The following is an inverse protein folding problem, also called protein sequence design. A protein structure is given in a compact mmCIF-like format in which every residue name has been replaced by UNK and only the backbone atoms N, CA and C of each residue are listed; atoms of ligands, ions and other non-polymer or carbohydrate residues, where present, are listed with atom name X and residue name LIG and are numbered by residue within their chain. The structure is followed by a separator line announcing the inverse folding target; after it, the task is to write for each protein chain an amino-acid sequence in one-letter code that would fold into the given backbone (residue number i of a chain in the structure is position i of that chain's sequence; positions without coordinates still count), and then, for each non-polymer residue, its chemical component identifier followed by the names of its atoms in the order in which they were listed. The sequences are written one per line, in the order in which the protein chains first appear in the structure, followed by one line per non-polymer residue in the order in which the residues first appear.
data_IF_028161406684
#
_entry.id   IF_028161406684
#
_cell.length_a   1.000
_cell.length_b   1.000
_cell.length_c   1.000
_cell.angle_alpha   90.00
_cell.angle_beta   90.00
_cell.angle_gamma   90.00
#
_symmetry.space_group_name_H-M   'P 1'
#
loop_
_entity.id
_entity.type
_entity.pdbx_description
1 polymer ?
#
# COMPACT_ATOMS: atom_id res chain seq x y z
N UNK A 1 -47.25 20.03 -6.76
CA UNK A 1 -47.22 19.32 -5.19
C UNK A 1 -46.83 20.18 -4.03
N UNK A 2 -46.01 21.21 -4.07
CA UNK A 2 -45.15 21.52 -2.97
C UNK A 2 -45.20 22.79 -1.78
N UNK A 3 -46.45 23.70 -2.16
CA UNK A 3 -46.38 24.87 -1.87
C UNK A 3 -47.33 24.45 -0.34
N UNK A 4 -48.44 23.36 -0.18
CA UNK A 4 -49.71 23.40 0.74
C UNK A 4 -49.08 22.72 2.04
N UNK A 5 -47.73 22.64 2.66
CA UNK A 5 -47.35 21.66 3.45
C UNK A 5 -46.66 22.78 4.72
N UNK A 6 -46.43 24.00 3.89
CA UNK A 6 -45.41 24.77 4.72
C UNK A 6 -46.49 25.89 5.50
N UNK A 7 -46.73 25.78 6.97
CA UNK A 7 -47.69 26.28 7.55
C UNK A 7 -46.66 27.82 8.24
N UNK A 8 -47.72 28.63 7.61
CA UNK A 8 -46.24 30.14 8.11
C UNK A 8 -45.89 30.26 9.98
N UNK A 9 -44.59 30.40 9.87
CA UNK A 9 -44.04 30.11 11.16
C UNK A 9 -43.22 29.23 12.09
N UNK A 10 -43.04 28.18 10.79
CA UNK A 10 -41.83 27.05 11.03
C UNK A 10 -41.27 27.08 10.17
N UNK A 11 -39.83 26.86 10.79
CA UNK A 11 -38.80 26.77 9.86
C UNK A 11 -38.21 25.65 9.11
N UNK A 12 -39.35 24.93 8.95
CA UNK A 12 -39.07 23.10 7.93
C UNK A 12 -40.68 22.79 7.76
N UNK A 13 -40.85 22.49 6.99
CA UNK A 13 -41.95 21.47 6.50
C UNK A 13 -42.25 19.92 7.54
N UNK A 14 -43.63 20.01 8.01
CA UNK A 14 -44.32 19.34 8.80
C UNK A 14 -43.88 17.83 9.13
N UNK A 15 -43.04 17.34 7.59
CA UNK A 15 -42.62 15.71 7.13
C UNK A 15 -41.61 15.81 8.23
N UNK A 16 -40.57 16.68 7.91
CA UNK A 16 -39.14 16.97 8.33
C UNK A 16 -39.27 17.22 9.68
N UNK A 17 -39.97 18.12 10.05
CA UNK A 17 -40.14 18.06 11.67
C UNK A 17 -40.64 16.88 12.35
N UNK A 18 -41.14 16.22 11.61
CA UNK A 18 -41.64 14.75 12.36
C UNK A 18 -40.50 13.46 12.35
N UNK A 19 -39.97 13.37 11.11
CA UNK A 19 -38.91 12.89 11.51
C UNK A 19 -37.94 13.25 12.35
N UNK A 20 -37.39 14.72 12.45
CA UNK A 20 -36.51 14.80 13.19
C UNK A 20 -37.07 14.37 15.02
N UNK A 21 -38.30 14.79 15.27
CA UNK A 21 -38.92 14.31 17.06
C UNK A 21 -38.51 13.36 16.56
N UNK A 22 -38.87 12.38 15.75
CA UNK A 22 -38.85 10.69 16.21
C UNK A 22 -37.40 10.29 15.91
N UNK A 23 -36.45 10.75 15.29
CA UNK A 23 -35.33 10.12 15.52
C UNK A 23 -34.95 10.62 16.89
N UNK A 24 -35.22 12.07 17.42
CA UNK A 24 -34.73 12.88 18.72
C UNK A 24 -35.22 12.07 19.54
N UNK A 25 -36.67 11.12 19.39
CA UNK A 25 -36.47 10.14 21.06
C UNK A 25 -36.37 9.10 20.92
N UNK A 26 -36.17 8.52 19.36
CA UNK A 26 -35.31 7.06 19.42
C UNK A 26 -33.94 7.21 19.70
N UNK A 27 -33.00 8.13 19.66
CA UNK A 27 -31.96 8.57 20.21
C UNK A 27 -32.44 8.80 21.75
N UNK A 28 -32.95 9.46 22.24
CA UNK A 28 -33.46 9.58 23.90
C UNK A 28 -33.61 8.09 24.42
N UNK A 29 -34.33 7.59 24.12
CA UNK A 29 -34.48 6.40 24.02
C UNK A 29 -33.27 4.85 24.44
N UNK A 30 -32.75 5.12 22.93
CA UNK A 30 -31.36 4.33 23.33
C UNK A 30 -30.43 4.64 24.42
N UNK A 31 -30.48 6.08 24.05
CA UNK A 31 -28.83 7.11 25.23
C UNK A 31 -29.55 6.39 26.61
N UNK A 32 -31.14 6.30 27.36
CA UNK A 32 -31.20 5.80 28.95
C UNK A 32 -31.23 4.31 28.39
N UNK A 33 -31.58 3.32 27.93
CA UNK A 33 -31.36 1.98 27.79
C UNK A 33 -29.76 2.09 27.82
N UNK A 34 -28.76 2.61 27.00
CA UNK A 34 -27.72 2.49 27.28
C UNK A 34 -27.05 2.36 28.48
N UNK A 35 -27.58 3.59 29.21
CA UNK A 35 -27.17 4.26 30.41
C UNK A 35 -27.92 3.20 31.40
N UNK A 36 -28.97 2.52 31.68
CA UNK A 36 -28.98 1.34 32.18
C UNK A 36 -28.77 0.25 32.23
N UNK A 37 -28.20 -0.02 30.84
CA UNK A 37 -27.26 -0.79 31.35
C UNK A 37 -25.98 -1.42 32.01
N UNK A 38 -25.33 0.08 31.33
CA UNK A 38 -24.18 0.20 32.49
C UNK A 38 -24.54 0.49 33.80
N UNK A 39 -25.54 0.77 34.45
CA UNK A 39 -26.08 0.56 35.68
C UNK A 39 -26.13 -0.43 36.16
N UNK A 40 -26.46 -1.33 35.64
CA UNK A 40 -26.77 -2.83 36.25
C UNK A 40 -25.60 -3.72 36.04
N UNK A 41 -24.37 -3.22 35.04
CA UNK A 41 -23.03 -3.98 34.79
C UNK A 41 -22.44 -3.16 36.03
N UNK A 42 -22.48 -1.75 36.15
CA UNK A 42 -22.06 -1.37 37.80
C UNK A 42 -22.51 -2.04 38.80
N UNK A 43 -23.81 -2.14 38.75
CA UNK A 43 -24.97 -2.80 39.80
C UNK A 43 -24.02 -4.22 40.33
N UNK A 44 -23.80 -5.07 39.87
CA UNK A 44 -22.96 -6.50 39.08
C UNK A 44 -21.43 -6.37 39.68
N UNK A 45 -21.08 -5.13 40.20
CA UNK A 45 -19.68 -4.60 40.50
C UNK A 45 -19.57 -4.43 41.94
N UNK A 46 -21.07 -3.89 42.24
CA UNK A 46 -21.23 -3.46 43.75
C UNK A 46 -21.65 -4.53 44.51
N UNK A 47 -20.86 -5.32 44.44
CA UNK A 47 -20.98 -6.74 45.22
C UNK A 47 -20.97 -6.02 46.96
N UNK A 48 -21.45 -5.18 48.13
CA UNK A 48 -21.65 -4.95 49.28
C UNK A 48 -21.34 -6.51 50.08
N UNK A 49 -20.78 -7.47 49.34
CA UNK A 49 -19.85 -8.77 50.10
C UNK A 49 -19.03 -8.27 51.31
N UNK A 50 -18.93 -8.65 52.14
CA UNK A 50 -17.88 -8.07 53.48
C UNK A 50 -16.83 -8.97 52.79
N UNK A 51 -15.87 -7.91 52.25
CA UNK A 51 -14.45 -9.00 52.15
C UNK A 51 -13.99 -9.11 53.63
N UNK A 52 -13.49 -10.82 53.47
CA UNK A 52 -12.28 -11.30 53.92
C UNK A 52 -11.21 -10.39 53.99
N UNK A 53 -10.88 -10.10 55.10
CA UNK A 53 -9.45 -9.27 55.48
C UNK A 53 -8.27 -9.87 54.77
N UNK A 54 -7.94 -11.32 54.75
CA UNK A 54 -7.35 -12.64 54.26
C UNK A 54 -7.57 -12.20 52.98
N UNK A 55 -8.69 -12.21 52.28
CA UNK A 55 -8.76 -12.06 50.26
C UNK A 55 -8.20 -10.91 50.17
N UNK A 56 -8.33 -9.74 51.08
CA UNK A 56 -8.67 -8.08 51.27
C UNK A 56 -6.66 -7.91 50.78
N UNK A 57 -6.27 -8.30 51.77
CA UNK A 57 -4.47 -8.97 52.19
C UNK A 57 -3.79 -9.09 50.66
N UNK A 58 -4.72 -10.33 50.60
CA UNK A 58 -3.73 -11.33 49.63
C UNK A 58 -3.54 -10.33 48.01
N UNK A 59 -5.27 -9.47 47.66
CA UNK A 59 -4.70 -9.03 46.51
C UNK A 59 -4.44 -7.68 46.58
N UNK A 60 -4.45 -6.85 47.64
CA UNK A 60 -3.80 -5.44 47.79
C UNK A 60 -1.68 -6.23 47.81
N UNK A 61 -1.56 -7.08 48.49
CA UNK A 61 -0.23 -7.81 48.18
C UNK A 61 0.16 -7.98 47.06
N UNK A 62 -0.64 -8.80 46.15
CA UNK A 62 -0.57 -9.37 44.43
C UNK A 62 -0.50 -8.17 43.85
N UNK A 63 -1.36 -6.74 44.08
CA UNK A 63 -1.38 -5.37 43.53
C UNK A 63 -0.08 -5.13 43.90
N UNK A 64 0.69 -4.57 44.98
CA UNK A 64 1.82 -3.94 44.95
C UNK A 64 2.84 -4.73 44.44
N UNK A 65 3.16 -6.31 44.54
CA UNK A 65 3.94 -6.80 44.11
C UNK A 65 4.25 -7.17 42.56
N UNK A 66 3.05 -6.27 41.17
CA UNK A 66 2.94 -6.23 40.15
C UNK A 66 3.56 -4.86 40.04
N UNK A 67 3.28 -3.96 40.84
CA UNK A 67 3.38 -2.28 40.49
C UNK A 67 5.23 -2.08 40.56
N UNK A 68 5.50 -1.54 39.31
CA UNK A 68 6.58 -1.52 38.67
C UNK A 68 6.61 0.32 37.95
N UNK A 69 6.90 0.80 38.46
CA UNK A 69 6.95 1.94 37.90
C UNK A 69 7.92 2.22 36.50
N UNK A 70 7.64 3.04 35.83
CA UNK A 70 8.73 3.32 34.57
C UNK A 70 9.01 4.53 34.74
N UNK A 71 10.45 5.42 34.73
CA UNK A 71 10.38 6.28 34.56
C UNK A 71 9.98 7.19 33.50
N UNK A 72 9.18 8.22 33.35
CA UNK A 72 9.13 8.97 32.07
C UNK A 72 9.98 9.18 31.27
N UNK A 73 10.98 10.15 32.04
CA UNK A 73 12.16 10.11 31.07
C UNK A 73 13.50 9.76 31.91
N UNK A 74 14.31 9.53 30.69
CA UNK A 74 15.52 9.18 31.19
C UNK A 74 16.67 9.83 30.27
N UNK A 75 17.87 10.69 31.05
CA UNK A 75 18.59 11.26 30.35
C UNK A 75 19.60 10.79 30.13
N UNK A 76 19.96 10.44 28.86
CA UNK A 76 21.30 9.33 28.68
C UNK A 76 22.60 10.73 28.05
N UNK A 77 23.09 10.62 29.23
CA UNK A 77 24.63 11.71 28.56
C UNK A 77 25.90 10.96 28.11
N UNK A 78 25.43 11.53 26.88
CA UNK A 78 26.39 11.16 25.55
C UNK A 78 27.34 12.90 24.99
N UNK A 79 28.72 12.67 25.17
CA UNK A 79 29.41 13.51 24.79
C UNK A 79 29.38 13.71 23.59
N UNK A 80 29.49 15.02 23.01
CA UNK A 80 29.39 15.95 21.57
C UNK A 80 30.45 15.29 20.93
N UNK A 81 31.63 15.40 21.37
CA UNK A 81 32.52 14.61 20.51
C UNK A 81 32.95 13.34 19.90
N UNK A 82 31.94 12.48 20.89
CA UNK A 82 31.40 10.66 20.40
C UNK A 82 30.71 10.88 19.35
N UNK A 83 29.35 11.49 19.90
CA UNK A 83 27.80 12.19 18.98
C UNK A 83 28.85 12.25 17.69
N UNK A 84 29.57 13.16 17.17
CA UNK A 84 29.61 14.15 15.72
C UNK A 84 31.22 13.14 15.55
N UNK A 85 31.86 12.15 16.11
CA UNK A 85 32.90 11.53 15.59
C UNK A 85 32.08 10.30 15.11
N UNK A 86 31.22 9.55 15.81
CA UNK A 86 30.58 8.60 15.22
C UNK A 86 30.08 8.89 13.87
N UNK A 87 28.93 9.83 13.75
CA UNK A 87 28.10 10.78 13.05
C UNK A 87 29.03 11.15 11.89
N UNK A 88 30.70 11.54 11.41
CA UNK A 88 31.34 11.63 10.41
C UNK A 88 32.01 10.21 10.09
N UNK A 89 32.21 9.66 11.25
CA UNK A 89 33.01 8.09 10.33
C UNK A 89 31.85 7.23 9.56
N UNK A 90 30.80 7.30 10.11
CA UNK A 90 29.44 6.56 9.43
C UNK A 90 28.96 7.14 8.14
N UNK A 91 28.72 8.62 8.12
CA UNK A 91 28.98 9.09 6.84
C UNK A 91 29.34 9.19 5.59
N UNK A 92 31.02 9.11 6.12
CA UNK A 92 32.04 8.64 5.40
C UNK A 92 31.96 7.21 4.83
N UNK A 93 32.18 6.42 5.74
CA UNK A 93 31.96 4.78 5.21
C UNK A 93 30.69 4.89 4.22
N UNK A 94 29.91 5.02 4.78
CA UNK A 94 28.58 4.81 3.87
C UNK A 94 28.81 5.04 2.47
N UNK A 95 29.30 6.44 2.56
CA UNK A 95 29.72 7.43 1.00
C UNK A 95 30.87 6.43 0.51
N UNK A 96 31.78 6.00 1.17
CA UNK A 96 32.79 4.90 0.11
C UNK A 96 32.49 3.59 0.06
N UNK A 97 31.26 3.39 0.61
CA UNK A 97 31.12 1.92 0.09
C UNK A 97 30.07 1.90 -0.51
N UNK A 98 28.64 2.65 -0.73
CA UNK A 98 27.81 2.64 -1.65
C UNK A 98 27.93 3.63 -2.15
N UNK A 99 27.67 3.39 -3.86
CA UNK A 99 27.97 4.52 -4.57
C UNK A 99 26.60 5.12 -4.47
N UNK A 100 25.93 5.69 -3.72
CA UNK A 100 24.07 5.97 -2.85
C UNK A 100 24.91 7.86 -3.36
N UNK A 101 24.77 7.94 -4.38
CA UNK A 101 24.99 9.53 -4.88
C UNK A 101 24.27 10.34 -4.03
N UNK A 102 24.78 11.48 -3.21
CA UNK A 102 24.08 12.50 -2.31
C UNK A 102 23.27 13.30 -4.05
N UNK A 103 21.95 12.75 -4.18
CA UNK A 103 21.60 13.55 -5.14
C UNK A 103 20.66 14.61 -4.20
N UNK A 104 20.72 16.33 -4.15
CA UNK A 104 20.24 17.13 -3.46
C UNK A 104 18.73 16.71 -4.57
N UNK A 105 17.51 16.59 -3.62
CA UNK A 105 15.66 16.29 -3.72
C UNK A 105 15.69 17.79 -4.31
N UNK A 106 15.81 17.88 -5.13
CA UNK A 106 15.11 19.28 -5.92
C UNK A 106 13.78 20.02 -5.22
N UNK A 107 13.93 21.04 -4.68
CA UNK A 107 12.77 21.78 -3.58
C UNK A 107 12.10 21.84 -4.50
N UNK A 108 11.27 21.87 -5.53
CA UNK A 108 10.06 21.82 -6.40
C UNK A 108 9.65 20.39 -6.42
N UNK A 109 10.11 19.14 -5.78
CA UNK A 109 9.76 18.32 -5.73
C UNK A 109 9.86 17.71 -3.94
N UNK A 110 9.45 18.90 -3.32
CA UNK A 110 9.48 17.83 -1.49
C UNK A 110 7.72 18.74 -1.49
N UNK A 111 7.00 17.72 -1.40
CA UNK A 111 5.47 17.87 -1.46
C UNK A 111 5.28 18.16 0.16
N UNK A 112 4.51 19.69 -0.32
CA UNK A 112 4.23 20.93 1.11
C UNK A 112 3.40 20.03 1.77
N UNK A 113 3.07 18.59 1.35
CA UNK A 113 1.27 17.91 2.81
C UNK A 113 2.61 16.82 3.76
N UNK A 114 1.85 17.24 4.48
CA UNK A 114 1.87 15.94 6.01
C UNK A 114 1.88 14.48 5.51
N UNK A 115 3.02 14.17 4.64
CA UNK A 115 2.85 12.64 4.49
C UNK A 115 4.82 12.21 3.98
N UNK A 116 4.67 10.83 4.37
CA UNK A 116 5.59 9.96 4.24
C UNK A 116 6.86 10.60 3.36
N UNK A 117 6.23 10.92 2.06
CA UNK A 117 6.95 11.52 1.35
C UNK A 117 8.05 12.99 1.45
N UNK A 118 7.28 13.45 2.55
CA UNK A 118 8.06 15.00 2.41
C UNK A 118 9.19 14.65 3.65
N UNK A 119 8.61 13.72 4.80
CA UNK A 119 9.84 13.40 5.58
C UNK A 119 11.22 12.78 4.86
N UNK A 120 10.37 12.00 4.16
CA UNK A 120 11.57 11.43 3.01
C UNK A 120 12.66 12.41 2.52
N UNK A 121 11.80 13.73 2.45
CA UNK A 121 12.69 15.03 1.09
C UNK A 121 13.76 15.63 2.75
N UNK A 122 13.39 16.16 3.99
CA UNK A 122 14.10 16.93 4.65
C UNK A 122 14.96 16.50 4.98
N UNK A 123 15.56 15.10 4.24
CA UNK A 123 16.49 14.53 5.05
C UNK A 123 17.82 14.31 4.15
N UNK A 124 17.53 15.15 3.17
CA UNK A 124 18.30 14.70 2.06
C UNK A 124 19.85 14.19 1.71
N UNK A 125 20.57 14.80 2.69
CA UNK A 125 21.92 14.25 2.44
C UNK A 125 21.92 13.16 3.31
N UNK A 126 21.52 12.63 4.40
CA UNK A 126 21.77 11.67 5.16
C UNK A 126 21.67 10.26 4.37
N UNK A 127 22.66 9.46 4.35
CA UNK A 127 22.89 8.31 3.78
C UNK A 127 22.65 7.63 4.91
N UNK A 128 23.44 7.36 6.12
CA UNK A 128 22.75 6.47 7.37
C UNK A 128 21.51 5.85 7.72
N UNK A 129 20.97 5.31 8.39
CA UNK A 129 19.86 5.55 9.12
C UNK A 129 19.99 6.23 9.92
N UNK A 130 18.46 7.36 9.67
CA UNK A 130 18.21 8.73 10.57
C UNK A 130 16.83 8.07 11.48
N UNK A 131 15.97 9.00 12.47
CA UNK A 131 14.65 8.36 12.89
C UNK A 131 14.86 10.33 12.22
N UNK A 132 13.21 10.21 12.00
CA UNK A 132 13.00 11.78 11.96
C UNK A 132 11.51 11.89 12.98
N UNK A 133 11.58 12.91 13.22
CA UNK A 133 10.39 13.41 13.84
C UNK A 133 9.45 13.97 13.59
N UNK A 134 8.34 13.72 13.51
CA UNK A 134 7.26 14.68 13.02
C UNK A 134 6.49 16.03 14.49
N UNK A 135 6.27 16.99 14.19
CA UNK A 135 6.63 17.82 15.31
C UNK A 135 4.88 18.11 15.60
N UNK A 136 4.19 17.51 14.60
CA UNK A 136 2.73 17.62 14.91
C UNK A 136 2.01 16.75 15.53
N UNK A 137 2.69 15.13 15.08
CA UNK A 137 1.74 13.92 15.69
C UNK A 137 2.74 13.50 17.07
N UNK A 138 3.92 14.21 17.45
CA UNK A 138 5.20 13.51 17.94
C UNK A 138 5.53 12.40 18.01
N UNK A 139 5.16 11.76 16.32
CA UNK A 139 5.67 10.82 15.82
C UNK A 139 6.79 9.97 15.68
N UNK A 140 7.59 9.01 15.63
CA UNK A 140 8.73 8.94 15.63
C UNK A 140 8.94 7.52 14.76
N UNK A 141 9.52 8.00 13.13
CA UNK A 141 9.80 7.40 11.91
C UNK A 141 11.10 6.80 11.61
N UNK A 142 11.40 5.68 11.47
CA UNK A 142 12.61 5.25 11.56
C UNK A 142 12.72 5.42 10.08
N UNK A 143 13.82 5.81 9.32
CA UNK A 143 13.73 5.56 8.07
C UNK A 143 15.45 4.36 7.81
N UNK A 144 15.25 3.49 6.96
CA UNK A 144 15.83 2.38 6.57
C UNK A 144 17.21 3.55 5.85
N UNK A 145 18.56 3.04 6.11
CA UNK A 145 20.10 3.74 5.28
C UNK A 145 19.88 3.67 3.74
N UNK A 146 20.12 4.71 3.15
CA UNK A 146 19.98 4.71 1.34
C UNK A 146 20.85 3.62 0.79
N UNK A 147 21.85 3.05 1.32
CA UNK A 147 22.63 1.80 0.98
C UNK A 147 22.12 0.98 0.69
N UNK A 148 20.86 0.73 1.56
CA UNK A 148 20.21 -0.69 1.48
C UNK A 148 19.25 -0.61 1.04
N UNK A 149 18.78 0.53 0.43
CA UNK A 149 17.53 0.78 -0.63
C UNK A 149 17.78 0.61 -1.72
N UNK A 150 19.16 1.30 -2.44
CA UNK A 150 19.78 1.80 -3.75
C UNK A 150 20.25 -0.12 -4.02
N UNK A 151 20.73 -1.02 -2.56
CA UNK A 151 20.94 -2.36 -3.09
C UNK A 151 19.34 -2.87 -3.49
N UNK A 152 18.52 -3.21 -3.24
CA UNK A 152 17.30 -3.43 -3.36
C UNK A 152 16.84 -3.28 -4.41
N UNK A 153 17.37 -2.00 -5.05
CA UNK A 153 16.36 -1.33 -6.27
C UNK A 153 17.03 -2.01 -7.15
N UNK A 154 18.84 -1.92 -7.59
CA UNK A 154 19.18 -2.38 -8.10
C UNK A 154 18.78 -4.00 -8.71
N UNK A 155 18.58 -4.53 -7.43
CA UNK A 155 18.39 -6.20 -7.54
C UNK A 155 17.21 -5.96 -8.43
N UNK A 156 16.00 -5.76 -8.07
CA UNK A 156 14.74 -5.31 -8.72
C UNK A 156 14.47 -5.09 -10.12
N UNK A 157 15.57 -4.15 -10.70
CA UNK A 157 15.72 -3.91 -12.10
C UNK A 157 16.52 -4.39 -12.77
N UNK A 158 17.44 -5.88 -12.10
CA UNK A 158 18.35 -6.89 -12.91
C UNK A 158 17.10 -7.51 -13.53
N UNK A 159 16.12 -7.92 -12.08
CA UNK A 159 15.13 -8.99 -12.26
C UNK A 159 14.39 -8.45 -13.43
N UNK A 160 13.57 -7.41 -13.44
CA UNK A 160 12.71 -6.26 -14.30
C UNK A 160 13.09 -6.68 -16.06
N UNK A 161 14.35 -6.07 -15.87
CA UNK A 161 15.34 -6.40 -17.38
C UNK A 161 15.07 -8.24 -17.81
N UNK A 162 15.39 -9.03 -17.16
CA UNK A 162 16.06 -10.67 -17.25
C UNK A 162 14.07 -10.85 -17.84
N UNK A 163 13.32 -10.48 -17.44
CA UNK A 163 11.69 -10.58 -17.75
C UNK A 163 11.16 -10.30 -18.36
N UNK A 164 11.54 -9.09 -18.89
CA UNK A 164 11.51 -7.99 -20.51
C UNK A 164 12.16 -9.11 -21.61
N UNK A 165 13.33 -9.28 -21.38
CA UNK A 165 14.15 -10.31 -22.10
C UNK A 165 13.89 -11.51 -22.82
N UNK A 166 13.42 -12.20 -21.58
CA UNK A 166 12.73 -13.74 -22.25
C UNK A 166 11.30 -13.13 -22.65
N UNK A 167 10.16 -12.26 -22.21
CA UNK A 167 9.35 -12.37 -23.33
C UNK A 167 9.66 -11.37 -24.85
N UNK A 168 10.82 -10.79 -25.02
CA UNK A 168 10.96 -10.28 -26.28
C UNK A 168 11.82 -11.86 -27.25
N UNK A 169 12.30 -12.72 -26.65
CA UNK A 169 13.00 -14.05 -27.02
C UNK A 169 11.06 -15.16 -27.67
N UNK A 170 10.63 -15.02 -26.87
CA UNK A 170 9.21 -15.78 -27.28
C UNK A 170 8.70 -15.08 -27.95
N UNK A 171 8.25 -13.62 -28.30
CA UNK A 171 7.53 -12.92 -29.41
C UNK A 171 8.53 -13.63 -30.57
N UNK A 172 9.54 -13.17 -31.10
CA UNK A 172 10.15 -14.11 -32.14
C UNK A 172 10.15 -15.79 -32.72
N UNK A 173 10.07 -16.36 -31.89
CA UNK A 173 9.87 -17.36 -31.85
C UNK A 173 8.60 -18.09 -32.04
N UNK A 174 7.54 -17.08 -32.03
CA UNK A 174 5.79 -17.46 -32.78
C UNK A 174 5.98 -16.68 -33.92
N UNK A 175 6.87 -15.37 -33.75
CA UNK A 175 6.79 -14.59 -35.81
C UNK A 175 7.20 -15.98 -36.60
N UNK A 176 8.85 -16.33 -35.94
CA UNK A 176 9.31 -17.86 -37.03
C UNK A 176 8.24 -18.92 -37.30
N UNK A 177 7.14 -19.26 -36.17
CA UNK A 177 6.76 -20.26 -36.62
C UNK A 177 5.24 -19.68 -37.33
N UNK A 178 4.79 -18.55 -37.17
CA UNK A 178 3.82 -18.30 -38.10
C UNK A 178 4.50 -17.72 -39.38
N UNK A 179 5.56 -17.43 -39.52
CA UNK A 179 6.09 -17.31 -40.78
C UNK A 179 6.30 -18.66 -42.11
N UNK A 180 6.78 -19.61 -40.79
CA UNK A 180 7.00 -20.78 -41.56
C UNK A 180 5.45 -21.55 -41.75
N UNK A 181 4.43 -21.49 -41.44
CA UNK A 181 3.46 -21.94 -41.61
C UNK A 181 2.47 -21.43 -42.45
N UNK A 182 2.51 -19.71 -43.11
CA UNK A 182 2.46 -19.15 -44.02
C UNK A 182 3.12 -19.65 -45.61
N UNK A 183 4.15 -19.86 -45.13
CA UNK A 183 4.93 -20.36 -46.22
C UNK A 183 4.50 -21.67 -46.74
N UNK A 184 4.41 -22.78 -45.42
CA UNK A 184 3.69 -24.14 -45.88
C UNK A 184 2.14 -24.12 -46.83
N UNK A 185 1.57 -23.27 -46.17
CA UNK A 185 -0.09 -22.66 -46.67
C UNK A 185 0.00 -22.32 -48.04
N UNK A 186 0.63 -21.43 -48.42
CA UNK A 186 1.53 -20.69 -49.99
C UNK A 186 1.98 -22.11 -50.78
N UNK A 187 3.07 -22.91 -50.54
CA UNK A 187 3.52 -24.15 -51.11
C UNK A 187 2.22 -25.05 -51.35
N UNK A 188 0.97 -25.39 -50.63
CA UNK A 188 0.19 -26.32 -50.96
C UNK A 188 -0.96 -25.42 -51.39
N UNK A 189 -1.25 -23.92 -51.51
CA UNK A 189 -2.17 -23.54 -52.45
C UNK A 189 -1.92 -23.35 -54.29
N UNK A 190 -0.17 -23.19 -54.16
CA UNK A 190 0.65 -23.27 -55.67
C UNK A 190 -0.04 -25.37 -55.61
N UNK A 191 0.73 -25.92 -55.28
CA UNK A 191 0.87 -27.58 -55.97
C UNK A 191 -0.98 -27.49 -56.09
N UNK A 192 -1.93 -27.24 -55.30
CA UNK A 192 -3.51 -27.29 -55.12
C UNK A 192 -3.71 -26.33 -57.51
N UNK A 193 -3.11 -25.24 -57.57
CA UNK A 193 -3.22 -24.67 -58.68
C UNK A 193 -2.86 -25.50 -59.82
N UNK A 194 -1.59 -25.88 -60.00
CA UNK A 194 -0.73 -27.01 -60.28
C UNK A 194 -1.46 -28.00 -60.96
N UNK A 195 -2.45 -28.79 -60.52
CA UNK A 195 -3.35 -29.58 -61.00
C UNK A 195 -4.51 -29.20 -61.51
N UNK A 196 -4.86 -27.96 -61.84
CA UNK A 196 -5.86 -27.54 -62.65
C UNK A 196 -5.63 -27.79 -63.85
N UNK A 197 -4.52 -27.81 -64.98
CA UNK A 197 -4.10 -27.34 -65.71
C UNK A 197 -3.48 -28.79 -66.62
N UNK A 198 -4.26 -30.21 -67.03
CA UNK A 198 -4.13 -30.85 -68.03
C UNK A 198 -4.73 -30.29 -69.17
N UNK A 199 -4.20 -30.34 -70.41
CA UNK A 199 -5.23 -29.41 -71.81
C UNK A 199 -5.48 -30.58 -72.37
N UNK A 200 -7.23 -30.75 -72.87
CA UNK A 200 -7.18 -31.10 -73.86
C UNK A 200 -6.73 -31.27 -75.03
N UNK A 201 -5.95 -32.47 -75.82
CA UNK A 201 -5.61 -32.45 -77.28
C UNK A 201 -6.67 -33.34 -78.05
N UNK A 202 -6.55 -32.90 -79.60
CA UNK A 202 -7.82 -33.31 -79.81
C UNK A 202 -7.60 -33.53 -81.43
N UNK A 203 -8.18 -34.35 -82.25
CA UNK A 203 -8.23 -34.20 -83.57
C UNK A 203 -7.31 -35.21 -84.16
N UNK A 204 -8.07 -36.02 -85.60
CA UNK A 204 -7.47 -36.85 -86.87
C UNK A 204 -7.62 -35.88 -87.64
N UNK A 205 -7.46 -36.26 -89.21
CA UNK A 205 -6.99 -37.54 -89.85
C UNK A 205 -5.69 -37.70 -90.43
N UNK A 206 -5.12 -38.72 -91.44
CA UNK A 206 -6.02 -39.74 -92.05
C UNK A 206 -5.78 -39.65 -93.56
N UNK A 207 -5.55 -41.49 -93.84
CA UNK A 207 -5.17 -41.49 -94.88
C UNK A 207 -3.52 -41.38 -95.99
N UNK A 208 -3.09 -42.15 -96.87
CA UNK A 208 -3.30 -42.87 -97.39
C UNK A 208 -2.01 -43.33 -98.37
N UNK A 209 -2.14 -44.70 -99.31
CA UNK A 209 -0.63 -45.18 -100.07
C UNK A 209 -0.30 -44.63 -101.34
N UNK A 210 0.74 -45.56 -101.75
CA UNK A 210 1.64 -45.11 -102.88
C UNK A 210 1.92 -43.86 -103.64
#
# INVERSE_FOLDING_TARGET
MGTKRAVQGRSAPYDVLLAAYQKKNQVKMATISAQQQLEQENAQFMDDVPLDDNEEFQQVMAGVTRSIAIPIENRVIMPARSRTGMFRMREMLISAFTNANPAPIPVSQIPTGSGGNAIMAATGSILGRSIVYDAVSGGQFVRPSRAAVSSSMNMQQKQDQKQAQQQQQQQQQQQQQQAQQNLEAQKQLQFQAQNQNLPMTNKAPGAGQF
#
